data_IF_568708182093
#
_entry.id   IF_568708182093
#
_cell.length_a   1.000
_cell.length_b   1.000
_cell.length_c   1.000
_cell.angle_alpha   90.00
_cell.angle_beta   90.00
_cell.angle_gamma   90.00
#
_symmetry.space_group_name_H-M   'P 1'
#
loop_
_entity.id
_entity.type
_entity.pdbx_description
1 polymer ?
#
# COMPACT_ATOMS: atom_id res chain seq x y z
N UNK A 1 -26.66 -25.33 -19.08
CA UNK A 1 -26.24 -23.81 -18.26
C UNK A 1 -25.57 -24.56 -17.14
N UNK A 2 -24.12 -23.91 -17.12
CA UNK A 2 -23.07 -24.38 -16.18
C UNK A 2 -23.89 -23.34 -14.83
N UNK A 3 -23.95 -23.80 -13.59
CA UNK A 3 -24.11 -23.57 -12.23
C UNK A 3 -22.98 -22.57 -12.12
N UNK A 4 -22.89 -21.67 -12.09
CA UNK A 4 -22.09 -20.50 -11.64
C UNK A 4 -22.35 -20.35 -10.14
N UNK A 5 -21.57 -19.88 -9.36
CA UNK A 5 -21.68 -19.18 -8.05
C UNK A 5 -21.58 -17.90 -8.22
N UNK A 6 -22.37 -17.07 -6.84
CA UNK A 6 -21.93 -15.71 -7.76
C UNK A 6 -20.32 -15.23 -7.56
N UNK A 7 -21.01 -14.06 -8.35
CA UNK A 7 -19.52 -13.46 -8.72
C UNK A 7 -18.33 -12.88 -7.04
N UNK A 8 -19.15 -12.49 -6.15
CA UNK A 8 -18.57 -12.95 -4.96
C UNK A 8 -18.03 -13.71 -4.07
N UNK A 9 -18.92 -14.77 -4.35
CA UNK A 9 -18.21 -16.06 -3.53
C UNK A 9 -17.02 -16.17 -4.76
N UNK A 10 -17.34 -16.45 -5.79
CA UNK A 10 -16.25 -16.48 -6.49
C UNK A 10 -14.63 -15.87 -6.06
N UNK A 11 -14.90 -14.84 -5.85
CA UNK A 11 -13.97 -13.76 -5.60
C UNK A 11 -13.30 -14.24 -4.13
N UNK A 12 -14.35 -14.49 -3.02
CA UNK A 12 -13.64 -14.68 -1.89
C UNK A 12 -13.13 -16.70 -1.43
N UNK A 13 -13.39 -17.33 -2.81
CA UNK A 13 -12.65 -18.26 -2.48
C UNK A 13 -11.30 -18.54 -3.23
N UNK A 14 -10.24 -17.20 -3.36
CA UNK A 14 -9.29 -16.74 -3.62
C UNK A 14 -8.74 -16.55 -1.66
N UNK A 15 -9.40 -16.66 -0.94
CA UNK A 15 -9.33 -16.36 0.34
C UNK A 15 -9.25 -18.01 1.09
N UNK A 16 -7.72 -18.37 1.04
CA UNK A 16 -8.18 -19.82 2.30
C UNK A 16 -8.66 -19.75 3.10
N UNK A 17 -9.94 -20.65 3.01
CA UNK A 17 -10.60 -20.40 4.42
C UNK A 17 -10.12 -21.25 5.52
N UNK A 18 -9.60 -22.60 5.70
CA UNK A 18 -9.01 -23.01 6.73
C UNK A 18 -7.36 -21.99 6.88
N UNK A 19 -7.07 -21.18 6.47
CA UNK A 19 -5.84 -20.30 6.24
C UNK A 19 -6.75 -19.36 7.15
N UNK A 20 -8.00 -18.95 6.96
CA UNK A 20 -8.40 -17.66 7.91
C UNK A 20 -8.72 -18.21 9.07
N UNK A 21 -9.65 -19.00 9.26
CA UNK A 21 -9.92 -19.84 10.63
C UNK A 21 -8.90 -20.09 11.13
N UNK A 22 -7.65 -20.23 11.07
CA UNK A 22 -6.54 -20.59 11.58
C UNK A 22 -6.09 -19.28 12.42
N UNK A 23 -5.85 -18.42 11.79
CA UNK A 23 -5.82 -16.93 11.76
C UNK A 23 -6.95 -16.51 12.55
N UNK A 24 -7.93 -16.64 12.13
CA UNK A 24 -8.60 -16.02 13.33
C UNK A 24 -8.50 -16.40 15.09
N UNK A 25 -8.14 -17.64 15.16
CA UNK A 25 -8.05 -18.73 16.62
C UNK A 25 -6.59 -17.68 16.69
N UNK A 26 -5.75 -17.46 15.84
CA UNK A 26 -4.67 -17.22 17.04
C UNK A 26 -4.81 -15.52 17.15
N UNK A 27 -6.14 -14.87 16.86
CA UNK A 27 -5.73 -13.74 17.28
C UNK A 27 -7.20 -13.30 17.40
N UNK A 28 -7.82 -14.35 17.76
CA UNK A 28 -9.24 -14.06 19.14
C UNK A 28 -9.04 -13.84 20.39
N UNK A 29 -9.82 -12.82 20.87
CA UNK A 29 -9.85 -11.98 22.11
C UNK A 29 -11.42 -12.09 22.54
N UNK A 30 -11.44 -12.34 24.25
CA UNK A 30 -12.55 -12.57 25.11
C UNK A 30 -13.01 -13.56 24.43
N UNK A 31 -14.92 -13.51 25.15
CA UNK A 31 -15.67 -14.79 24.36
C UNK A 31 -15.66 -15.18 23.46
N UNK A 32 -15.77 -16.79 23.19
CA UNK A 32 -16.16 -17.65 21.91
C UNK A 32 -17.34 -16.31 21.49
N UNK A 33 -17.10 -16.09 20.03
CA UNK A 33 -18.45 -15.92 18.88
C UNK A 33 -19.43 -17.15 19.00
N UNK A 34 -20.51 -16.87 19.27
CA UNK A 34 -21.45 -18.11 19.00
C UNK A 34 -22.57 -17.15 17.60
N UNK A 35 -23.45 -16.29 16.93
CA UNK A 35 -24.22 -16.27 16.27
C UNK A 35 -23.18 -15.40 15.46
N UNK A 36 -21.64 -14.84 15.46
CA UNK A 36 -21.44 -14.53 14.55
C UNK A 36 -20.09 -14.74 14.31
N UNK A 37 -18.95 -15.02 13.41
CA UNK A 37 -17.74 -15.61 13.24
C UNK A 37 -16.86 -14.05 12.98
N UNK A 38 -15.84 -14.05 12.97
CA UNK A 38 -14.76 -13.62 12.20
C UNK A 38 -14.68 -13.23 10.32
N UNK A 39 -15.07 -14.56 9.96
CA UNK A 39 -15.65 -14.68 8.72
C UNK A 39 -17.12 -14.11 8.12
N UNK A 40 -17.83 -13.97 9.09
CA UNK A 40 -18.97 -13.02 8.70
C UNK A 40 -18.92 -11.54 8.34
N UNK A 41 -18.08 -11.22 9.39
CA UNK A 41 -17.44 -9.96 9.55
C UNK A 41 -16.65 -9.37 8.69
N UNK A 42 -15.73 -10.20 8.19
CA UNK A 42 -14.71 -10.15 7.24
C UNK A 42 -15.31 -9.98 5.63
N UNK A 43 -16.66 -10.95 5.37
CA UNK A 43 -17.43 -10.88 4.24
C UNK A 43 -18.27 -9.87 3.97
N UNK A 44 -19.01 -9.30 5.47
CA UNK A 44 -19.61 -7.81 5.55
C UNK A 44 -18.80 -6.39 5.47
N UNK A 45 -17.43 -6.87 6.03
CA UNK A 45 -16.73 -5.84 5.43
C UNK A 45 -15.82 -4.93 4.04
N UNK A 46 -15.96 -6.71 3.42
CA UNK A 46 -15.33 -6.64 1.79
C UNK A 46 -16.60 -6.35 1.11
N UNK A 47 -18.11 -6.67 1.08
CA UNK A 47 -19.70 -5.46 0.84
C UNK A 47 -19.43 -4.72 0.98
N UNK A 48 -18.47 -4.15 2.31
CA UNK A 48 -18.55 -2.22 1.90
C UNK A 48 -17.53 -2.03 1.10
N UNK A 49 -16.85 -2.58 1.48
CA UNK A 49 -15.43 -1.46 0.26
C UNK A 49 -15.51 -2.15 -1.34
N UNK A 50 -16.34 -3.46 -1.98
CA UNK A 50 -16.75 -3.98 -2.72
C UNK A 50 -18.08 -2.98 -3.48
N UNK A 51 -18.79 -3.15 -2.89
CA UNK A 51 -20.05 -2.26 -3.33
C UNK A 51 -20.59 -0.88 -2.45
N UNK A 52 -19.40 -0.23 -2.43
CA UNK A 52 -18.99 1.10 -1.97
C UNK A 52 -19.91 1.51 -1.00
N UNK A 53 -20.40 0.91 0.25
CA UNK A 53 -21.08 1.11 1.21
C UNK A 53 -20.60 1.89 2.62
N UNK A 54 -20.87 2.81 2.98
CA UNK A 54 -20.50 3.94 3.69
C UNK A 54 -21.18 4.17 5.19
N UNK A 55 -22.33 3.38 5.61
CA UNK A 55 -22.73 2.90 6.93
C UNK A 55 -22.77 1.20 7.47
N UNK A 56 -23.06 1.16 8.34
CA UNK A 56 -22.92 -0.42 9.22
C UNK A 56 -24.64 -0.91 8.85
N UNK A 57 -25.45 0.42 8.28
CA UNK A 57 -26.92 -0.06 8.04
C UNK A 57 -27.04 -0.17 6.89
N UNK A 58 -25.97 0.22 5.75
CA UNK A 58 -26.45 -0.13 4.23
C UNK A 58 -25.77 -1.56 4.25
N UNK A 59 -24.77 -2.01 5.08
CA UNK A 59 -24.24 -2.89 4.77
C UNK A 59 -24.94 -3.95 5.37
N UNK A 60 -25.70 -4.08 6.50
CA UNK A 60 -26.65 -5.08 7.16
C UNK A 60 -28.18 -4.78 6.05
N UNK A 61 -28.56 -3.54 5.58
CA UNK A 61 -29.78 -4.25 4.70
C UNK A 61 -29.22 -4.33 3.54
N UNK A 62 -28.35 -4.58 2.95
CA UNK A 62 -28.03 -5.18 1.16
C UNK A 62 -27.83 -6.74 1.71
N UNK A 63 -26.67 -6.85 3.11
CA UNK A 63 -27.09 -8.48 3.22
C UNK A 63 -28.44 -8.79 3.58
N UNK A 64 -29.19 -8.40 3.93
CA UNK A 64 -30.89 -8.98 4.45
C UNK A 64 -31.24 -8.96 3.02
N UNK A 65 -31.30 -7.93 2.26
CA UNK A 65 -31.44 -8.34 0.76
C UNK A 65 -31.18 -9.07 -0.24
N UNK A 66 -30.16 -9.70 -0.04
CA UNK A 66 -29.55 -10.69 -0.51
C UNK A 66 -29.26 -12.11 0.38
N UNK A 67 -29.91 -12.05 1.25
CA UNK A 67 -30.44 -13.53 2.80
C UNK A 67 -30.04 -14.79 1.89
N UNK A 68 -30.67 -15.21 0.96
CA UNK A 68 -30.66 -16.53 0.35
C UNK A 68 -29.08 -16.42 -0.62
N UNK A 69 -28.54 -15.86 -0.92
CA UNK A 69 -27.32 -15.71 -1.77
C UNK A 69 -25.99 -15.69 -0.50
N UNK A 70 -26.29 -15.58 0.62
CA UNK A 70 -25.41 -15.85 1.71
C UNK A 70 -24.86 -16.76 2.05
N UNK A 71 -25.31 -17.72 1.46
CA UNK A 71 -25.40 -19.28 2.01
C UNK A 71 -23.94 -19.68 1.41
N UNK A 72 -24.08 -19.12 -0.17
CA UNK A 72 -22.36 -19.44 -0.56
C UNK A 72 -21.58 -18.89 -0.61
N UNK A 73 -21.71 -17.46 0.60
CA UNK A 73 -20.74 -16.97 1.19
C UNK A 73 -20.27 -17.92 1.97
N UNK A 74 -21.00 -18.62 3.12
CA UNK A 74 -20.60 -19.51 4.56
C UNK A 74 -20.53 -18.37 5.69
N UNK A 75 -21.81 -17.62 5.08
CA UNK A 75 -22.55 -16.45 6.34
C UNK A 75 -23.28 -16.47 6.21
N UNK A 76 -24.53 -15.48 7.60
CA UNK A 76 -25.83 -15.33 7.21
C UNK A 76 -25.89 -14.03 7.42
N UNK A 77 -26.84 -13.05 7.23
CA UNK A 77 -26.61 -11.38 7.67
C UNK A 77 -26.10 -11.06 9.05
N UNK A 78 -25.79 -9.85 9.46
CA UNK A 78 -25.00 -9.92 10.74
C UNK A 78 -25.32 -8.11 10.83
N UNK A 79 -26.52 -8.43 11.91
CA UNK A 79 -26.30 -7.13 12.51
C UNK A 79 -25.60 -6.23 13.09
N UNK A 80 -26.01 -4.81 12.59
CA UNK A 80 -25.46 -3.87 12.85
C UNK A 80 -24.46 -3.91 14.05
N UNK A 81 -25.21 -3.86 14.82
CA UNK A 81 -24.75 -3.76 16.49
C UNK A 81 -23.78 -4.59 16.96
N UNK A 82 -23.99 -6.11 16.11
CA UNK A 82 -22.70 -7.49 16.41
C UNK A 82 -21.61 -7.01 15.55
N UNK A 83 -21.68 -6.48 14.56
CA UNK A 83 -20.43 -5.76 13.26
C UNK A 83 -20.21 -4.70 14.09
N UNK A 84 -20.65 -3.48 14.54
CA UNK A 84 -20.28 -2.51 15.43
C UNK A 84 -19.58 -2.72 16.37
N UNK A 85 -19.60 -3.99 17.29
CA UNK A 85 -19.57 -4.46 18.33
C UNK A 85 -17.70 -5.36 18.02
N UNK A 86 -18.09 -6.00 17.19
CA UNK A 86 -16.62 -7.11 16.32
C UNK A 86 -15.52 -5.90 15.90
N UNK A 87 -15.56 -4.94 15.81
CA UNK A 87 -15.08 -4.31 14.79
C UNK A 87 -14.47 -2.90 15.74
N UNK A 88 -15.31 -2.87 17.45
CA UNK A 88 -14.87 -2.57 18.25
C UNK A 88 -13.82 -3.19 19.24
N UNK A 89 -14.11 -4.63 19.04
CA UNK A 89 -13.62 -5.68 20.64
C UNK A 89 -12.39 -6.46 20.01
N UNK A 90 -12.87 -7.12 18.24
CA UNK A 90 -11.74 -8.04 17.95
C UNK A 90 -10.76 -7.04 17.13
N UNK A 91 -9.42 -7.69 17.73
CA UNK A 91 -8.16 -6.96 17.03
C UNK A 91 -7.95 -6.97 15.47
N UNK A 92 -7.56 -5.90 15.04
CA UNK A 92 -7.41 -5.50 13.98
C UNK A 92 -6.16 -6.31 13.23
N UNK A 93 -5.07 -6.39 14.11
CA UNK A 93 -4.21 -7.46 13.86
C UNK A 93 -4.30 -8.71 13.34
N UNK A 94 -5.45 -9.19 13.23
CA UNK A 94 -6.07 -10.09 12.67
C UNK A 94 -5.68 -10.61 10.99
N UNK A 95 -6.12 -8.91 10.06
CA UNK A 95 -6.58 -8.42 9.16
C UNK A 95 -5.24 -7.39 8.62
N UNK A 96 -4.38 -7.60 9.73
CA UNK A 96 -2.95 -6.51 9.30
C UNK A 96 -1.79 -8.46 8.77
N UNK A 97 -2.16 -9.51 9.63
CA UNK A 97 -1.97 -11.01 9.63
C UNK A 97 -2.64 -11.59 8.36
N UNK A 98 -3.49 -11.38 7.96
CA UNK A 98 -4.38 -11.64 6.93
C UNK A 98 -3.78 -10.84 5.19
N UNK A 99 -3.71 -9.86 5.37
CA UNK A 99 -2.85 -8.59 4.72
C UNK A 99 -1.66 -9.39 4.10
N UNK A 100 -0.82 -9.69 4.87
CA UNK A 100 0.71 -10.50 5.16
C UNK A 100 0.43 -11.54 3.98
N UNK A 101 -0.25 -12.36 3.79
CA UNK A 101 -0.70 -13.71 3.81
C UNK A 101 -0.96 -13.55 2.51
N UNK A 102 -1.57 -12.59 1.95
CA UNK A 102 -2.59 -12.33 0.17
C UNK A 102 -1.66 -11.42 -0.02
N UNK A 103 -0.88 -10.52 0.09
CA UNK A 103 0.71 -9.91 -0.15
C UNK A 103 1.77 -11.03 -0.97
N UNK A 104 1.74 -12.50 0.10
CA UNK A 104 2.95 -13.21 -0.69
C UNK A 104 2.05 -13.92 -1.51
N UNK A 105 0.99 -13.96 -1.58
CA UNK A 105 0.46 -14.44 -2.84
C UNK A 105 0.32 -13.85 -4.12
N UNK A 106 0.24 -12.50 -3.42
CA UNK A 106 0.17 -11.66 -4.91
C UNK A 106 1.68 -11.57 -5.58
N UNK A 107 2.70 -11.58 -4.63
CA UNK A 107 4.23 -11.14 -4.97
C UNK A 107 4.95 -12.61 -6.03
N UNK A 108 4.16 -13.45 -5.79
CA UNK A 108 4.43 -14.59 -6.46
C UNK A 108 3.70 -14.82 -8.04
N UNK A 109 3.16 -14.06 -7.97
CA UNK A 109 2.30 -13.80 -9.72
C UNK A 109 2.50 -12.18 -10.13
N UNK A 110 3.00 -11.88 -9.52
CA UNK A 110 3.40 -9.78 -9.59
C UNK A 110 4.10 -10.11 -11.29
N UNK A 111 3.93 -9.05 -12.23
CA UNK A 111 4.86 -8.82 -13.17
C UNK A 111 6.03 -8.23 -12.55
N UNK A 112 6.86 -8.47 -13.19
CA UNK A 112 8.41 -7.43 -12.70
C UNK A 112 8.23 -6.14 -12.98
N UNK A 113 9.24 -5.08 -12.19
CA UNK A 113 8.96 -3.94 -12.75
C UNK A 113 9.72 -3.67 -13.74
N UNK A 114 9.31 -2.33 -14.66
CA UNK A 114 9.65 -2.08 -16.34
C UNK A 114 11.29 -2.22 -16.74
N UNK A 115 12.08 -2.31 -15.63
CA UNK A 115 13.89 -1.79 -15.76
C UNK A 115 13.99 -3.49 -15.87
N UNK A 116 15.61 -3.18 -16.34
CA UNK A 116 16.43 -4.70 -17.30
C UNK A 116 17.32 -4.72 -15.58
N UNK A 117 17.34 -4.16 -14.90
CA UNK A 117 17.62 -4.89 -13.18
C UNK A 117 16.85 -5.76 -12.95
N UNK A 118 17.36 -6.48 -12.21
CA UNK A 118 16.47 -7.18 -11.50
C UNK A 118 16.50 -7.02 -9.79
N UNK A 119 16.78 -5.77 -9.14
CA UNK A 119 16.98 -5.48 -7.95
C UNK A 119 15.93 -5.53 -7.65
N UNK A 120 15.24 -5.95 -6.56
CA UNK A 120 13.84 -4.90 -5.75
C UNK A 120 13.64 -3.55 -5.70
N UNK A 121 12.79 -3.12 -6.02
CA UNK A 121 12.69 -1.41 -6.56
C UNK A 121 11.54 -1.19 -5.29
N UNK A 122 11.63 -0.37 -4.69
CA UNK A 122 10.62 -0.05 -3.69
C UNK A 122 10.34 1.75 -3.97
N UNK A 123 9.46 2.32 -3.69
CA UNK A 123 9.22 3.69 -3.27
C UNK A 123 7.94 3.90 -1.74
N UNK A 124 8.74 4.48 -1.53
CA UNK A 124 8.57 4.83 0.14
C UNK A 124 7.84 6.32 0.20
N UNK A 125 6.44 6.41 0.39
CA UNK A 125 5.89 7.61 1.02
C UNK A 125 4.88 7.46 2.23
N UNK A 126 4.40 8.48 2.58
CA UNK A 126 3.39 8.60 3.48
C UNK A 126 2.15 9.46 3.62
N UNK A 127 1.36 9.37 3.38
CA UNK A 127 -0.15 10.30 3.14
C UNK A 127 -0.96 9.99 4.75
N UNK A 128 -1.74 11.49 4.74
CA UNK A 128 -2.73 11.28 5.99
C UNK A 128 -4.02 10.83 5.44
N UNK A 129 -4.55 10.32 6.66
CA UNK A 129 -5.82 10.37 6.45
C UNK A 129 -6.93 10.96 7.17
N UNK A 130 -7.15 12.11 7.07
CA UNK A 130 -7.88 13.10 7.38
C UNK A 130 -9.09 12.49 8.38
N UNK A 131 -9.13 12.92 9.95
CA UNK A 131 -10.09 12.36 10.36
C UNK A 131 -11.44 13.73 11.22
N UNK A 132 -12.15 13.67 11.85
CA UNK A 132 -13.31 14.65 12.12
C UNK A 132 -12.67 14.67 14.01
N UNK A 133 -12.24 15.46 14.83
CA UNK A 133 -12.05 15.62 15.82
C UNK A 133 -13.02 15.62 16.86
N UNK A 134 -14.13 15.84 16.24
CA UNK A 134 -15.61 15.19 17.43
C UNK A 134 -15.63 13.97 17.21
N UNK A 135 -15.86 13.27 16.55
CA UNK A 135 -15.97 11.96 16.23
C UNK A 135 -14.53 11.24 16.23
N UNK A 136 -13.52 11.55 16.07
CA UNK A 136 -12.20 10.28 16.53
C UNK A 136 -11.46 11.63 17.83
N UNK A 137 -11.21 11.43 18.75
CA UNK A 137 -10.89 12.44 19.74
C UNK A 137 -9.38 11.69 19.87
N UNK A 138 -9.20 10.78 20.04
CA UNK A 138 -7.90 9.53 20.15
C UNK A 138 -6.99 9.76 19.26
N UNK A 139 -7.39 10.66 17.89
CA UNK A 139 -6.55 11.04 16.46
C UNK A 139 -6.12 12.24 16.47
N UNK A 140 -6.22 12.90 17.67
CA UNK A 140 -5.68 14.35 17.82
C UNK A 140 -4.30 14.57 17.72
N UNK A 141 -3.32 15.45 16.43
CA UNK A 141 -2.15 15.58 16.10
C UNK A 141 -2.01 16.80 15.68
N UNK A 142 -2.89 17.71 16.22
CA UNK A 142 -2.46 19.29 15.97
C UNK A 142 -3.92 19.87 15.94
N UNK A 143 -3.76 21.46 16.66
CA UNK A 143 -4.73 22.36 17.07
C UNK A 143 -5.85 22.61 16.06
N UNK A 144 -6.91 22.15 16.22
CA UNK A 144 -8.14 21.61 15.92
C UNK A 144 -7.95 20.29 14.69
N UNK A 145 -6.83 19.29 14.78
CA UNK A 145 -6.98 18.58 13.57
C UNK A 145 -6.99 17.11 14.44
N UNK A 146 -7.19 16.24 13.57
CA UNK A 146 -7.11 15.22 14.07
C UNK A 146 -7.07 14.20 12.47
N UNK A 147 -5.73 13.05 11.85
CA UNK A 147 -5.37 12.29 11.81
C UNK A 147 -4.74 10.92 12.21
N UNK A 148 -4.71 10.18 11.32
CA UNK A 148 -3.92 9.20 10.97
C UNK A 148 -2.66 9.09 9.82
N UNK A 149 -1.77 8.25 10.25
CA UNK A 149 -0.76 9.03 8.73
C UNK A 149 -0.50 7.07 8.61
N UNK A 150 -1.14 7.14 7.26
CA UNK A 150 -0.47 5.56 6.11
C UNK A 150 0.76 5.34 5.61
N UNK A 151 1.64 5.23 5.96
CA UNK A 151 3.11 4.82 5.47
C UNK A 151 3.10 3.53 4.66
N UNK A 152 3.30 3.82 3.16
CA UNK A 152 3.26 2.82 2.39
C UNK A 152 4.93 2.40 1.75
N UNK A 153 5.35 1.14 1.55
CA UNK A 153 6.41 0.80 0.63
C UNK A 153 5.97 -0.06 -0.46
N UNK A 154 6.06 0.80 -1.57
CA UNK A 154 5.09 0.11 -3.09
C UNK A 154 6.10 -0.73 -3.26
N UNK A 155 6.08 -2.24 -3.83
CA UNK A 155 6.67 -2.52 -4.79
C UNK A 155 6.36 -2.56 -5.73
N UNK A 156 7.38 -1.88 -6.95
CA UNK A 156 7.40 -2.15 -8.27
C UNK A 156 6.89 -3.17 -8.85
N UNK A 157 7.44 -3.85 -8.29
CA UNK A 157 6.59 -5.47 -8.90
C UNK A 157 4.99 -5.41 -8.77
N UNK A 158 4.81 -5.25 -10.02
CA UNK A 158 3.16 -5.41 -9.83
C UNK A 158 1.93 -4.40 -8.92
N UNK A 159 3.22 -3.07 -8.61
CA UNK A 159 2.73 -1.88 -7.83
C UNK A 159 2.32 -2.39 -6.60
N UNK A 160 2.20 -3.20 -5.46
CA UNK A 160 2.24 -3.54 -5.02
C UNK A 160 2.21 -3.27 -3.17
N UNK A 161 1.55 -2.75 -2.14
CA UNK A 161 1.78 -2.48 -0.84
C UNK A 161 2.53 -3.55 -0.37
N UNK A 162 3.93 -3.37 -0.32
CA UNK A 162 4.71 -4.55 0.32
C UNK A 162 4.88 -4.12 1.66
N UNK A 163 4.98 -2.66 2.10
CA UNK A 163 5.59 -2.16 3.55
C UNK A 163 4.15 -1.35 4.01
N UNK A 164 3.29 -1.61 5.06
CA UNK A 164 2.50 -0.53 5.55
C UNK A 164 2.46 -0.29 7.01
N UNK A 165 2.57 1.00 6.99
CA UNK A 165 2.31 1.17 8.77
C UNK A 165 1.26 2.01 9.04
N UNK A 166 0.56 2.04 10.23
CA UNK A 166 -0.35 3.26 10.32
C UNK A 166 -0.09 3.57 11.69
N UNK A 167 0.33 4.99 11.47
CA UNK A 167 0.52 5.58 12.48
C UNK A 167 0.20 7.04 13.06
N UNK A 168 0.18 7.51 13.91
CA UNK A 168 -0.37 9.16 14.72
C UNK A 168 -0.03 10.12 13.22
N UNK A 169 -0.72 10.82 13.50
CA UNK A 169 -0.43 11.85 12.32
C UNK A 169 1.15 12.69 12.36
N UNK A 170 1.31 12.58 14.40
CA UNK A 170 2.48 13.31 14.60
C UNK A 170 3.92 12.66 13.91
N UNK A 171 3.65 11.29 13.69
CA UNK A 171 5.01 10.41 13.49
C UNK A 171 5.31 11.12 12.39
N UNK A 172 6.98 10.92 12.39
CA UNK A 172 7.69 11.73 11.14
C UNK A 172 7.94 10.49 10.16
N UNK A 173 7.97 10.55 9.08
CA UNK A 173 8.20 9.28 7.98
C UNK A 173 9.33 8.87 8.15
N UNK A 174 10.71 9.76 8.25
CA UNK A 174 11.95 8.73 8.49
C UNK A 174 12.04 7.72 9.92
N UNK A 175 10.83 8.08 11.09
CA UNK A 175 11.12 7.37 12.24
C UNK A 175 10.46 6.02 11.33
N UNK A 176 9.43 5.98 10.82
CA UNK A 176 9.03 4.56 10.43
C UNK A 176 10.27 4.09 9.29
N UNK A 177 10.55 4.95 8.21
CA UNK A 177 11.18 4.33 6.87
C UNK A 177 12.52 3.15 8.07
N UNK A 178 12.93 3.98 9.15
CA UNK A 178 14.33 3.70 10.33
C UNK A 178 13.91 1.78 10.29
N UNK A 179 12.44 1.60 10.45
CA UNK A 179 11.92 0.14 11.20
C UNK A 179 11.90 -0.84 10.33
N UNK A 180 11.84 0.14 8.53
CA UNK A 180 12.05 -1.23 7.48
C UNK A 180 12.95 -1.87 7.16
N UNK A 181 12.74 -3.22 7.14
CA UNK A 181 14.09 -3.94 6.84
C UNK A 181 13.36 -4.31 5.27
N UNK A 182 14.72 -4.03 4.67
CA UNK A 182 15.04 -4.76 3.27
C UNK A 182 16.14 -5.31 2.71
N UNK A 183 15.30 -6.69 1.58
CA UNK A 183 16.71 -7.49 1.49
C UNK A 183 17.92 -6.62 0.90
N UNK A 184 19.04 -7.28 1.01
CA UNK A 184 20.51 -7.02 0.35
C UNK A 184 20.29 -6.82 -0.98
N UNK A 185 21.18 -5.81 -1.56
CA UNK A 185 20.68 -5.21 -3.15
C UNK A 185 19.23 -4.20 -3.94
N UNK A 186 18.07 -4.49 -2.20
CA UNK A 186 17.04 -3.87 -2.85
C UNK A 186 17.52 -2.48 -3.50
N UNK A 187 16.40 -1.55 -4.49
CA UNK A 187 16.81 -0.15 -4.39
C UNK A 187 15.44 0.52 -3.53
N UNK A 188 15.99 1.61 -2.70
CA UNK A 188 14.82 2.66 -2.21
C UNK A 188 14.38 3.42 -2.60
N UNK A 189 13.76 4.11 -3.32
CA UNK A 189 13.13 5.71 -3.84
C UNK A 189 12.18 6.12 -2.83
N UNK A 190 12.84 7.16 -2.08
CA UNK A 190 12.17 8.00 -1.46
C UNK A 190 12.09 10.06 -1.66
N UNK A 191 11.26 10.49 -0.95
CA UNK A 191 11.38 12.22 -1.29
C UNK A 191 12.50 12.46 -0.27
N UNK A 192 12.63 14.01 -0.58
CA UNK A 192 13.67 14.50 0.48
C UNK A 192 12.86 14.38 1.80
N UNK A 193 12.07 14.51 2.29
CA UNK A 193 11.34 14.37 3.56
C UNK A 193 12.33 13.15 4.38
N UNK A 194 12.08 11.93 3.99
CA UNK A 194 13.20 10.99 4.68
C UNK A 194 14.43 10.95 4.85
N UNK A 195 15.49 12.60 4.37
CA UNK A 195 16.57 12.72 4.29
C UNK A 195 17.32 12.54 5.86
N UNK A 196 17.90 11.64 6.07
CA UNK A 196 18.19 11.50 7.74
C UNK A 196 19.99 10.33 7.13
N UNK A 197 20.87 10.87 7.68
CA UNK A 197 22.46 10.64 7.49
C UNK A 197 22.54 9.78 8.00
N UNK A 198 21.97 8.88 9.07
CA UNK A 198 22.16 7.73 10.09
C UNK A 198 21.48 6.79 9.23
N UNK A 199 20.45 6.76 8.65
CA UNK A 199 19.52 6.01 7.90
C UNK A 199 20.24 5.51 6.44
N UNK A 200 21.26 7.00 5.91
CA UNK A 200 21.71 6.42 4.58
C UNK A 200 23.21 5.83 4.89
N UNK A 201 24.04 5.63 6.09
CA UNK A 201 24.50 5.13 6.50
C UNK A 201 24.21 3.54 6.80
N UNK A 202 23.16 3.44 7.58
CA UNK A 202 22.66 2.22 7.86
C UNK A 202 21.71 0.97 6.23
N UNK A 203 21.89 1.94 5.74
CA UNK A 203 21.13 1.33 4.15
C UNK A 203 22.30 1.15 3.47
N UNK A 204 23.60 1.57 3.37
CA UNK A 204 24.77 1.54 2.90
C UNK A 204 25.28 0.09 3.77
N UNK A 205 25.30 0.04 4.90
CA UNK A 205 25.95 -0.94 5.37
C UNK A 205 25.45 -2.35 4.95
N UNK A 206 24.09 -2.14 5.02
CA UNK A 206 23.84 -3.04 4.59
C UNK A 206 23.21 -3.83 2.86
N UNK A 207 24.19 -3.16 2.75
CA UNK A 207 24.30 -3.09 1.00
C UNK A 207 22.73 -2.83 0.46
N UNK A 208 22.26 -2.14 1.00
CA UNK A 208 20.71 -1.52 0.19
C UNK A 208 21.20 0.13 -0.56
N UNK A 209 20.82 -0.03 -1.58
CA UNK A 209 20.40 1.08 -2.42
C UNK A 209 19.38 1.77 -2.21
N UNK A 210 19.85 3.34 -2.76
CA UNK A 210 18.84 4.21 -1.83
C UNK A 210 18.93 5.46 -3.49
N UNK A 211 17.81 6.20 -3.62
CA UNK A 211 17.71 7.26 -4.65
C UNK A 211 16.62 8.67 -3.90
N UNK A 212 17.42 9.18 -3.58
CA UNK A 212 16.25 10.64 -3.15
C UNK A 212 16.73 11.89 -3.82
N UNK A 213 16.47 13.15 -3.40
CA UNK A 213 16.31 14.46 -3.91
C UNK A 213 17.63 15.07 -2.94
N UNK A 214 18.56 16.11 -3.22
CA UNK A 214 19.73 16.27 -2.39
C UNK A 214 18.89 17.40 -1.82
N UNK A 215 19.00 17.70 -0.64
CA UNK A 215 18.35 18.79 0.16
C UNK A 215 19.21 20.26 -0.08
N UNK A 216 18.50 21.55 -0.56
CA UNK A 216 19.08 22.70 -1.07
C UNK A 216 20.27 23.23 0.04
N UNK A 217 19.91 22.78 1.10
CA UNK A 217 21.34 23.31 2.01
C UNK A 217 22.63 22.12 2.64
N UNK A 218 22.80 21.18 1.92
CA UNK A 218 23.78 20.08 1.77
C UNK A 218 24.70 20.74 1.15
N UNK A 219 25.99 20.68 1.96
CA UNK A 219 27.08 21.15 1.56
C UNK A 219 27.96 20.32 1.54
N UNK A 220 28.56 19.85 0.12
CA UNK A 220 29.86 19.09 -0.60
C UNK A 220 30.57 19.09 -1.25
N UNK A 221 31.75 18.36 -1.64
CA UNK A 221 32.56 18.66 -1.89
C UNK A 221 32.57 17.76 -3.48
N UNK A 222 32.92 17.95 -4.82
CA UNK A 222 33.17 17.13 -5.59
C UNK A 222 34.15 16.28 -5.47
N UNK A 223 34.45 15.00 -5.77
CA UNK A 223 35.64 14.37 -5.74
C UNK A 223 35.86 13.10 -7.23
N UNK A 224 34.67 13.64 -7.73
CA UNK A 224 35.15 13.25 -9.50
C UNK A 224 33.64 13.16 -10.01
N UNK A 225 34.03 13.52 -11.86
CA UNK A 225 33.02 13.98 -12.87
C UNK A 225 32.86 12.67 -13.58
N UNK A 226 31.81 12.49 -13.76
CA UNK A 226 31.77 11.46 -14.97
C UNK A 226 31.07 12.02 -16.48
N UNK A 227 31.47 11.82 -17.66
CA UNK A 227 30.84 12.63 -18.77
C UNK A 227 29.45 12.05 -18.81
N UNK A 228 28.48 12.92 -19.53
CA UNK A 228 26.65 12.48 -19.36
C UNK A 228 26.58 12.79 -20.78
N UNK A 229 25.53 12.68 -21.27
CA UNK A 229 25.08 12.88 -22.84
C UNK A 229 23.68 13.69 -22.34
N UNK A 230 24.18 14.92 -22.58
CA UNK A 230 23.38 16.36 -22.12
C UNK A 230 21.81 16.28 -23.27
N UNK A 231 21.63 15.44 -24.12
CA UNK A 231 20.77 14.92 -24.88
C UNK A 231 19.59 14.12 -24.21
N UNK A 232 20.05 13.57 -23.22
CA UNK A 232 18.94 12.78 -22.40
C UNK A 232 18.65 13.58 -21.53
N UNK A 233 18.97 14.90 -21.18
CA UNK A 233 18.45 15.27 -20.42
C UNK A 233 19.35 15.31 -18.76
N UNK A 234 20.05 14.36 -19.05
CA UNK A 234 21.33 14.68 -17.78
C UNK A 234 22.12 16.09 -17.87
N UNK A 235 22.58 16.56 -16.90
CA UNK A 235 23.23 17.89 -16.54
C UNK A 235 24.65 17.36 -15.82
N UNK A 236 24.81 16.42 -15.06
CA UNK A 236 25.78 16.31 -14.56
C UNK A 236 25.78 14.62 -13.69
N UNK A 237 26.72 14.16 -13.60
CA UNK A 237 27.36 12.70 -12.79
C UNK A 237 28.41 12.98 -12.18
N UNK A 238 28.43 12.75 -10.79
CA UNK A 238 29.47 13.37 -9.76
C UNK A 238 29.70 12.48 -8.71
N UNK A 239 30.76 12.24 -8.25
CA UNK A 239 30.74 11.31 -6.86
C UNK A 239 30.76 12.50 -5.73
N UNK A 240 30.54 12.33 -5.03
CA UNK A 240 30.55 13.37 -3.89
C UNK A 240 31.16 13.08 -2.31
N UNK A 241 31.75 13.92 -1.70
CA UNK A 241 31.72 13.92 -0.42
C UNK A 241 31.18 15.07 0.38
N UNK A 242 29.86 14.56 1.32
CA UNK A 242 29.12 15.48 2.11
C UNK A 242 29.78 15.83 2.81
N UNK A 243 30.13 17.11 3.37
CA UNK A 243 31.05 17.91 3.52
C UNK A 243 30.46 18.89 5.43
N UNK A 244 29.33 18.64 4.90
CA UNK A 244 28.38 19.27 6.43
C UNK A 244 28.47 18.49 7.70
N UNK A 245 28.44 19.11 8.92
CA UNK A 245 29.08 18.84 10.31
C UNK A 245 28.21 17.63 10.94
N UNK A 246 26.78 16.92 10.38
CA UNK A 246 26.44 15.72 10.57
C UNK A 246 27.30 14.63 9.82
N UNK A 247 27.07 14.63 8.73
CA UNK A 247 27.66 13.72 7.39
C UNK A 247 29.29 13.39 7.76
N UNK A 248 30.01 14.56 8.33
CA UNK A 248 31.32 14.07 8.73
C UNK A 248 31.96 13.24 9.80
N UNK A 249 30.83 13.64 11.27
CA UNK A 249 30.86 12.96 12.34
C UNK A 249 30.10 11.73 12.01
N UNK A 250 29.49 11.30 11.40
CA UNK A 250 28.84 9.91 10.91
C UNK A 250 29.76 9.12 9.72
N UNK A 251 30.96 9.68 9.79
CA UNK A 251 31.49 8.96 8.40
C UNK A 251 30.60 8.79 7.54
N UNK A 252 29.79 8.92 6.86
CA UNK A 252 29.36 8.52 5.63
C UNK A 252 29.83 8.80 4.37
N UNK A 253 30.05 7.22 3.50
CA UNK A 253 30.52 7.04 2.58
C UNK A 253 30.32 8.45 1.24
N UNK A 254 31.24 8.15 0.43
CA UNK A 254 31.31 8.60 -1.06
C UNK A 254 30.11 8.28 -1.49
N UNK A 255 28.96 9.55 -2.14
CA UNK A 255 27.84 9.53 -2.82
C UNK A 255 27.91 10.06 -3.78
N UNK A 256 27.23 9.64 -5.02
CA UNK A 256 26.69 9.97 -6.08
C UNK A 256 25.72 10.95 -6.58
N UNK A 257 25.65 12.50 -7.12
CA UNK A 257 24.58 13.41 -7.55
C UNK A 257 25.01 13.04 -8.87
N UNK A 258 23.28 12.72 -9.36
CA UNK A 258 22.77 13.44 -10.40
C UNK A 258 21.93 14.57 -10.82
N UNK A 259 22.52 15.00 -11.82
CA UNK A 259 21.87 16.31 -12.13
C UNK A 259 20.64 15.84 -14.00
N UNK A 260 19.58 16.40 -13.47
CA UNK A 260 18.74 16.00 -14.43
C UNK A 260 17.48 16.82 -14.81
N UNK A 261 17.66 17.11 -16.12
CA UNK A 261 16.74 18.00 -16.44
C UNK A 261 15.74 17.69 -17.33
N UNK A 262 14.17 17.13 -16.67
CA UNK A 262 12.96 16.68 -17.46
C UNK A 262 12.58 16.83 -18.21
N UNK A 263 13.08 17.16 -19.64
CA UNK A 263 12.33 17.16 -20.89
C UNK A 263 11.05 18.07 -21.07
N UNK A 264 10.16 17.20 -20.72
CA UNK A 264 8.63 17.05 -20.56
C UNK A 264 8.31 18.40 -19.87
N UNK A 265 8.93 18.54 -18.32
CA UNK A 265 8.37 19.57 -17.87
C UNK A 265 9.47 20.76 -17.23
N UNK A 266 10.73 20.70 -18.22
CA UNK A 266 11.68 21.57 -17.88
C UNK A 266 12.23 21.50 -16.92
N UNK A 267 11.96 21.03 -15.73
CA UNK A 267 12.28 20.97 -13.69
C UNK A 267 13.63 20.18 -13.95
N UNK A 268 14.66 21.59 -13.34
CA UNK A 268 15.71 20.86 -13.01
C UNK A 268 15.41 19.81 -11.32
N UNK A 269 16.22 18.55 -11.62
CA UNK A 269 16.36 17.65 -10.09
C UNK A 269 17.96 17.74 -10.31
N UNK A 270 18.23 17.47 -9.17
CA UNK A 270 19.31 16.56 -8.41
C UNK A 270 18.98 15.36 -7.19
N UNK A 271 19.44 13.93 -8.04
CA UNK A 271 19.53 13.10 -7.19
C UNK A 271 20.38 12.72 -6.39
N UNK A 272 20.63 12.22 -4.96
CA UNK A 272 21.55 11.69 -4.30
C UNK A 272 21.27 9.81 -4.56
N UNK A 273 22.17 9.40 -4.42
CA UNK A 273 22.13 8.04 -4.54
C UNK A 273 23.54 7.41 -3.92
N UNK A 274 23.89 6.32 -3.42
CA UNK A 274 25.07 5.03 -3.29
C UNK A 274 24.75 4.14 -4.25
N UNK A 275 24.27 4.36 -5.11
CA UNK A 275 24.49 3.21 -6.25
C UNK A 275 25.52 3.69 -7.33
N UNK A 276 26.34 3.07 -7.64
CA UNK A 276 27.12 3.90 -8.63
C UNK A 276 27.44 2.57 -10.04
N UNK A 277 26.40 1.72 -9.83
CA UNK A 277 26.60 0.71 -11.20
C UNK A 277 25.16 0.82 -12.03
N UNK A 278 24.07 1.54 -11.37
CA UNK A 278 23.56 1.26 -12.77
C UNK A 278 23.50 3.45 -13.36
N UNK A 279 23.54 3.23 -14.54
CA UNK A 279 23.81 4.30 -15.31
C UNK A 279 22.46 5.40 -14.55
N UNK A 280 23.13 7.20 -15.04
CA UNK A 280 22.96 8.02 -14.39
C UNK A 280 21.15 7.94 -15.05
N UNK A 281 21.09 7.64 -16.40
CA UNK A 281 20.01 7.82 -16.24
C UNK A 281 18.62 7.19 -15.87
N UNK A 282 19.39 6.15 -15.84
CA UNK A 282 18.19 4.58 -15.25
C UNK A 282 18.29 5.23 -13.76
N UNK A 283 18.97 6.13 -12.87
CA UNK A 283 18.77 6.29 -11.82
C UNK A 283 17.32 7.47 -11.53
N UNK A 284 17.30 8.35 -12.82
CA UNK A 284 16.59 9.68 -12.73
C UNK A 284 15.18 8.88 -13.25
N UNK A 285 15.10 7.59 -14.13
CA UNK A 285 13.95 7.01 -13.88
C UNK A 285 13.44 6.41 -12.95
N UNK A 286 14.33 5.69 -12.65
CA UNK A 286 14.17 5.38 -11.09
C UNK A 286 13.05 6.15 -9.91
N UNK A 287 14.26 7.52 -10.03
CA UNK A 287 13.48 8.81 -9.17
C UNK A 287 12.06 8.75 -10.05
N UNK A 288 11.74 8.86 -11.25
CA UNK A 288 10.18 9.30 -11.99
C UNK A 288 9.14 8.12 -11.57
N UNK A 289 9.60 6.73 -11.41
CA UNK A 289 9.12 5.90 -10.42
C UNK A 289 8.43 6.01 -9.40
N UNK A 290 9.12 6.62 -8.77
CA UNK A 290 8.67 7.54 -7.03
C UNK A 290 7.28 7.83 -7.07
N UNK A 291 6.62 8.82 -8.16
CA UNK A 291 5.13 8.63 -8.15
C UNK A 291 4.26 7.75 -8.00
N UNK A 292 4.57 6.86 -8.26
CA UNK A 292 3.82 5.13 -8.60
C UNK A 292 2.92 5.69 -7.06
N UNK A 293 3.95 5.89 -5.94
CA UNK A 293 2.86 5.33 -4.65
C UNK A 293 2.01 6.48 -4.03
N UNK A 294 2.28 7.84 -4.58
CA UNK A 294 1.49 8.62 -4.90
C UNK A 294 0.02 8.55 -5.59
N UNK A 295 0.37 7.89 -6.87
CA UNK A 295 -1.20 6.93 -7.43
C UNK A 295 -1.68 6.04 -6.05
N UNK A 296 -0.97 5.14 -6.17
CA UNK A 296 -1.63 4.40 -5.14
C UNK A 296 -2.02 4.80 -4.28
N UNK A 297 -2.01 5.76 -3.20
CA UNK A 297 -2.39 6.58 -2.60
C UNK A 297 -3.50 7.48 -2.85
N UNK A 298 -3.86 8.19 -4.10
CA UNK A 298 -4.69 9.14 -5.01
C UNK A 298 -6.20 7.29 -4.83
N UNK A 299 -5.55 6.44 -5.26
CA UNK A 299 -6.77 5.13 -5.75
C UNK A 299 -7.12 4.88 -4.50
N UNK A 300 -6.49 4.43 -3.47
CA UNK A 300 -7.03 3.78 -2.61
C UNK A 300 -8.30 4.60 -1.84
N UNK A 301 -7.63 6.10 -1.92
CA UNK A 301 -8.74 7.27 -0.81
C UNK A 301 -9.99 7.38 -2.10
N UNK A 302 -9.77 7.33 -3.40
CA UNK A 302 -10.59 7.42 -3.99
C UNK A 302 -11.78 6.23 -4.55
N UNK A 303 -11.38 4.93 -4.28
CA UNK A 303 -11.95 4.07 -4.81
C UNK A 303 -12.09 3.09 -3.41
N UNK A 304 -11.41 3.24 -2.09
CA UNK A 304 -11.95 2.39 -1.27
C UNK A 304 -12.64 3.13 0.03
N UNK A 305 -13.15 2.57 0.76
CA UNK A 305 -13.48 3.47 2.11
C UNK A 305 -12.47 3.41 2.91
N UNK A 306 -11.85 4.57 2.92
CA UNK A 306 -10.79 3.92 3.98
C UNK A 306 -10.45 6.54 4.25
N UNK A 307 -11.79 7.24 4.21
CA UNK A 307 -12.28 8.32 4.34
C UNK A 307 -13.36 8.68 5.00
N UNK A 308 -14.30 7.62 4.43
CA UNK A 308 -15.54 7.39 5.39
C UNK A 308 -15.71 6.33 6.05
N UNK A 309 -15.73 6.07 7.79
CA UNK A 309 -15.12 5.21 8.59
C UNK A 309 -16.62 4.98 9.40
N UNK A 310 -16.69 3.74 9.09
CA UNK A 310 -18.17 3.03 9.69
C UNK A 310 -18.40 2.52 11.17
N UNK A 311 -17.12 3.01 12.12
CA UNK A 311 -16.34 3.00 12.97
C UNK A 311 -15.95 3.52 13.94
N UNK A 312 -15.64 4.16 14.77
CA UNK A 312 -15.07 5.59 15.57
C UNK A 312 -14.10 5.04 16.45
N UNK A 313 -14.14 3.77 16.83
CA UNK A 313 -13.13 3.30 17.92
C UNK A 313 -11.52 2.91 17.06
N UNK A 314 -10.76 3.00 17.13
CA UNK A 314 -9.18 3.14 16.81
C UNK A 314 -9.30 1.85 15.97
N UNK A 315 -9.91 0.63 17.07
CA UNK A 315 -9.30 -0.66 16.58
C UNK A 315 -10.62 -0.75 15.18
N UNK A 316 -11.64 -0.03 15.15
CA UNK A 316 -12.70 -0.13 13.94
C UNK A 316 -12.20 0.57 12.79
N UNK A 317 -11.46 1.45 12.85
CA UNK A 317 -10.55 2.13 11.30
C UNK A 317 -9.94 1.68 11.11
N UNK A 318 -8.85 0.94 12.61
CA UNK A 318 -7.80 0.14 11.60
C UNK A 318 -7.89 -1.39 10.88
N UNK A 319 -9.80 -1.52 11.29
CA UNK A 319 -9.63 -2.88 10.81
C UNK A 319 -10.24 -2.58 9.47
N UNK A 320 -11.19 -1.35 9.18
CA UNK A 320 -11.46 -1.02 8.14
C UNK A 320 -10.02 -0.55 6.94
N UNK A 321 -9.37 0.16 7.34
CA UNK A 321 -8.16 0.51 6.49
C UNK A 321 -7.31 -1.00 5.96
N UNK A 322 -7.34 -2.47 6.64
CA UNK A 322 -6.45 -3.23 6.77
C UNK A 322 -7.42 -4.10 5.64
N UNK A 323 -8.97 -3.92 5.53
CA UNK A 323 -9.77 -4.41 4.94
C UNK A 323 -10.28 -4.15 3.89
N UNK A 324 -9.81 -2.74 3.48
CA UNK A 324 -9.56 -1.84 2.17
C UNK A 324 -8.09 -2.75 1.52
N UNK A 325 -7.16 -2.57 2.18
CA UNK A 325 -6.08 -2.92 1.73
C UNK A 325 -5.72 -4.10 1.13
N UNK A 326 -6.22 -5.48 2.18
CA UNK A 326 -7.26 -6.66 1.50
C UNK A 326 -7.88 -7.04 -0.02
N UNK A 327 -8.65 -5.26 0.17
CA UNK A 327 -9.42 -5.50 -0.75
C UNK A 327 -8.41 -5.15 -2.42
N UNK A 328 -8.20 -4.40 -1.80
CA UNK A 328 -6.91 -4.09 -2.91
C UNK A 328 -6.14 -5.17 -3.64
N UNK A 329 -5.06 -6.15 -2.64
CA UNK A 329 -4.87 -7.30 -2.98
C UNK A 329 -5.22 -8.51 -3.72
N UNK A 330 -6.81 -8.39 -3.43
CA UNK A 330 -7.50 -9.54 -4.11
C UNK A 330 -8.00 -8.79 -5.46
N UNK A 331 -7.92 -7.45 -5.86
CA UNK A 331 -7.85 -7.07 -6.90
C UNK A 331 -6.79 -7.21 -7.70
N UNK A 332 -5.80 -6.94 -7.15
CA UNK A 332 -4.24 -7.50 -7.86
C UNK A 332 -4.01 -8.79 -8.19
N UNK A 333 -4.23 -9.33 -7.49
CA UNK A 333 -4.44 -11.33 -7.37
C UNK A 333 -5.34 -11.91 -8.26
N UNK A 334 -6.79 -11.30 -8.59
CA UNK A 334 -7.24 -11.51 -9.54
C UNK A 334 -6.76 -10.96 -11.08
N UNK A 335 -6.76 -9.87 -11.05
CA UNK A 335 -5.38 -9.42 -12.17
C UNK A 335 -4.51 -9.90 -12.81
N UNK A 336 -3.48 -10.55 -11.82
CA UNK A 336 -2.43 -10.97 -12.06
C UNK A 336 -3.29 -12.39 -12.61
N UNK A 337 -3.19 -13.27 -11.65
CA UNK A 337 -3.75 -14.48 -11.99
C UNK A 337 -4.62 -14.37 -13.42
N UNK A 338 -5.67 -14.03 -13.82
CA UNK A 338 -6.42 -13.83 -15.26
C UNK A 338 -5.45 -12.89 -16.12
N UNK A 339 -4.27 -12.48 -15.90
CA UNK A 339 -3.43 -11.77 -17.12
C UNK A 339 -4.48 -10.43 -17.78
N UNK A 340 -4.71 -10.04 -16.65
CA UNK A 340 -5.95 -8.50 -17.29
C UNK A 340 -5.09 -7.50 -17.59
N UNK A 341 -5.27 -6.84 -18.61
CA UNK A 341 -4.71 -5.61 -18.74
C UNK A 341 -5.47 -3.86 -18.42
N UNK A 342 -6.47 -4.66 -17.71
CA UNK A 342 -7.53 -3.69 -16.83
C UNK A 342 -6.90 -2.93 -15.70
N UNK A 343 -7.34 -1.79 -15.32
CA UNK A 343 -6.90 -1.02 -14.55
C UNK A 343 -8.19 -1.47 -12.97
N UNK A 344 -7.15 -1.45 -11.74
CA UNK A 344 -8.23 -2.26 -10.62
C UNK A 344 -9.13 -0.76 -10.30
N UNK A 345 -9.66 -0.04 -10.84
CA UNK A 345 -10.60 0.75 -10.58
C UNK A 345 -11.73 0.76 -11.88
N UNK A 346 -11.60 -0.16 -12.59
CA UNK A 346 -12.23 -0.50 -13.68
C UNK A 346 -12.69 -1.89 -13.67
N UNK A 347 -12.17 -3.04 -13.14
CA UNK A 347 -12.10 -3.98 -12.42
C UNK A 347 -13.15 -4.06 -11.04
N UNK A 348 -12.96 -3.01 -10.19
CA UNK A 348 -13.78 -2.46 -9.31
C UNK A 348 -14.92 -2.21 -9.29
N UNK A 349 -15.34 -1.07 -10.64
CA UNK A 349 -16.65 -0.43 -10.85
C UNK A 349 -17.64 -1.96 -11.51
N UNK A 350 -16.70 -2.72 -12.40
CA UNK A 350 -17.31 -3.96 -12.63
C UNK A 350 -18.26 -4.88 -11.68
N UNK A 351 -16.94 -5.15 -10.62
CA UNK A 351 -17.78 -5.57 -9.90
C UNK A 351 -18.45 -5.23 -8.85
N UNK A 352 -18.74 -4.56 -8.73
CA UNK A 352 -19.84 -3.07 -7.80
C UNK A 352 -20.90 -3.49 -8.44
N UNK A 353 -21.01 -3.41 -9.73
CA UNK A 353 -22.81 -3.57 -10.50
C UNK A 353 -22.72 -5.00 -10.43
N UNK A 354 -21.71 -6.01 -10.17
CA UNK A 354 -22.05 -7.54 -10.83
C UNK A 354 -21.96 -8.40 -9.33
N UNK A 355 -21.24 -8.17 -8.28
CA UNK A 355 -21.36 -8.74 -7.23
C UNK A 355 -21.75 -10.06 -6.78
N UNK A 356 -23.29 -9.58 -6.85
CA UNK A 356 -24.50 -10.81 -6.43
C UNK A 356 -24.88 -11.28 -7.97
N UNK A 357 -24.55 -11.25 -9.26
CA UNK A 357 -24.90 -12.17 -10.59
C UNK A 357 -24.05 -13.50 -10.11
N UNK A 358 -24.71 -14.39 -10.75
CA UNK A 358 -24.41 -16.08 -10.68
C UNK A 358 -23.77 -16.05 -12.14
N UNK A 359 -22.33 -15.29 -12.56
CA UNK A 359 -21.92 -15.54 -13.56
C UNK A 359 -20.36 -16.19 -13.22
N UNK A 360 -19.61 -16.57 -14.14
CA UNK A 360 -18.21 -16.37 -14.18
C UNK A 360 -17.73 -15.61 -13.67
N UNK A 361 -16.67 -15.26 -13.17
CA UNK A 361 -15.75 -13.91 -12.34
C UNK A 361 -15.06 -13.79 -13.49
N UNK A 362 -14.75 -14.97 -14.46
CA UNK A 362 -13.68 -14.58 -15.18
C UNK A 362 -13.96 -14.45 -16.69
N UNK A 363 -15.34 -14.91 -16.80
CA UNK A 363 -15.60 -14.51 -18.21
C UNK A 363 -16.49 -13.10 -17.89
N UNK A 364 -16.85 -12.61 -17.06
CA UNK A 364 -17.23 -11.43 -16.79
C UNK A 364 -16.40 -10.18 -16.80
N UNK A 365 -14.50 -10.36 -16.23
CA UNK A 365 -13.81 -10.14 -16.46
C UNK A 365 -12.95 -9.77 -17.66
N UNK A 366 -13.25 -10.68 -18.45
CA UNK A 366 -12.80 -10.83 -20.27
C UNK A 366 -13.50 -10.04 -21.05
N UNK A 367 -14.85 -10.04 -20.70
CA UNK A 367 -16.35 -9.87 -21.44
C UNK A 367 -16.86 -10.50 -21.94
N UNK A 368 -16.47 -11.69 -21.92
CA UNK A 368 -17.16 -12.70 -22.39
C UNK A 368 -18.60 -12.93 -22.06
N UNK A 369 -19.56 -13.46 -23.28
CA UNK A 369 -20.70 -12.93 -23.12
C UNK A 369 -21.35 -14.01 -21.56
#
# INVERSE_FOLDING_TARGET
MAHHNTVFAQLLKMVSRHGFERLSKQHHVGRKLRKTSRWSQFVALMLGQLAGRSSLRDIESNMKAQGQRLYHLGTEPIARSSLARLNEQQPYTFYEALFARLYARCQSLAPGHGFRFKNKLYSLDASLIDLSLSIFPWAHYALGKAAMKLHVGLDHAGHLPAFVTVTDGKTSDIEVGRTLNFAKGSIVVFDKGYTDYRWFKALNEKGIFFVTRIRKNAIWRVDARRQVDRATGLTSDQTITLTGIKPQRLGLPRLRRIGYRDPETGCHYEFLTNNFQLSAGTIAAIYKQRWQVELFFKWIKQNLKIKAFIGNSRNAVMTQIWVALCSCLLLAYLKFSAKLGWSLQKMLRLLQLNLFMRRDLMALLRGDP
#
